data_IF_608484438380
#
_entry.id   IF_608484438380
#
_cell.length_a   1.000
_cell.length_b   1.000
_cell.length_c   1.000
_cell.angle_alpha   90.00
_cell.angle_beta   90.00
_cell.angle_gamma   90.00
#
_symmetry.space_group_name_H-M   'P 1'
#
loop_
_entity.id
_entity.type
_entity.pdbx_description
1 polymer ?
#
# COMPACT_ATOMS: atom_id res chain seq x y z
N UNK A 1 -16.57 14.07 1.47
CA UNK A 1 -17.39 13.53 1.02
C UNK A 1 -16.33 12.10 -0.09
N UNK A 2 -16.98 11.32 -0.44
CA UNK A 2 -16.65 10.38 -1.46
C UNK A 2 -16.44 11.29 -2.95
N UNK A 3 -15.64 10.46 -3.94
CA UNK A 3 -15.64 11.28 -5.10
C UNK A 3 -16.79 10.37 -6.01
N UNK A 4 -16.82 11.53 -6.77
CA UNK A 4 -17.83 11.44 -7.49
C UNK A 4 -17.93 9.70 -8.13
N UNK A 5 -19.09 9.23 -8.00
CA UNK A 5 -19.21 7.92 -8.89
C UNK A 5 -18.24 6.56 -8.00
N UNK A 6 -17.92 6.73 -6.88
CA UNK A 6 -17.16 5.85 -6.06
C UNK A 6 -17.85 5.40 -5.25
N UNK A 7 -17.99 4.02 -5.00
CA UNK A 7 -18.59 3.47 -3.90
C UNK A 7 -17.60 3.03 -2.79
N UNK A 8 -18.05 3.88 -1.69
CA UNK A 8 -17.40 3.50 -0.19
C UNK A 8 -17.64 2.54 0.56
N UNK A 9 -16.59 2.13 1.13
CA UNK A 9 -16.79 1.41 2.52
C UNK A 9 -15.66 1.39 3.75
N UNK A 10 -16.42 2.00 4.72
CA UNK A 10 -15.77 2.42 5.47
C UNK A 10 -15.29 1.20 6.08
N UNK A 11 -13.57 1.61 6.46
CA UNK A 11 -12.91 0.20 7.45
C UNK A 11 -12.10 1.45 8.62
N UNK A 12 -11.95 0.62 9.47
CA UNK A 12 -10.92 0.95 11.26
C UNK A 12 -9.97 0.47 11.03
N UNK A 13 -9.71 -0.64 11.20
CA UNK A 13 -9.02 -1.40 11.36
C UNK A 13 -8.11 -2.30 10.58
N UNK A 14 -7.41 -2.88 10.50
CA UNK A 14 -6.14 -3.61 9.45
C UNK A 14 -7.30 -5.17 9.22
N UNK A 15 -7.69 -5.43 9.84
CA UNK A 15 -8.29 -6.77 9.92
C UNK A 15 -10.08 -6.74 9.00
N UNK A 16 -10.55 -4.98 9.50
CA UNK A 16 -12.38 -4.94 8.70
C UNK A 16 -11.23 -4.26 6.84
N UNK A 17 -9.85 -3.79 6.53
CA UNK A 17 -9.44 -3.57 5.61
C UNK A 17 -9.04 -5.23 4.59
N UNK A 18 -8.64 -5.61 5.45
CA UNK A 18 -8.38 -7.20 4.48
C UNK A 18 -9.32 -7.75 4.56
N UNK A 19 -10.55 -7.67 5.10
CA UNK A 19 -11.87 -8.48 4.82
C UNK A 19 -12.34 -7.59 3.44
N UNK A 20 -12.27 -6.07 3.61
CA UNK A 20 -12.68 -5.37 2.78
C UNK A 20 -12.29 -5.46 1.14
N UNK A 21 -11.04 -5.53 1.20
CA UNK A 21 -10.23 -5.50 0.44
C UNK A 21 -10.04 -6.95 -0.66
N UNK A 22 -10.34 -7.92 0.13
CA UNK A 22 -10.16 -9.58 -0.69
C UNK A 22 -11.76 -9.09 -1.05
N UNK A 23 -12.60 -8.86 -0.28
CA UNK A 23 -13.76 -9.10 -0.91
C UNK A 23 -14.36 -8.21 -2.33
N UNK A 24 -13.73 -7.10 -2.28
CA UNK A 24 -13.55 -5.83 -3.71
C UNK A 24 -12.95 -6.82 -4.69
N UNK A 25 -11.80 -7.52 -3.81
CA UNK A 25 -10.46 -7.87 -5.43
C UNK A 25 -11.26 -9.05 -6.48
N UNK A 26 -12.20 -9.75 -5.86
CA UNK A 26 -13.15 -10.38 -6.44
C UNK A 26 -13.95 -10.30 -7.74
N UNK A 27 -14.05 -8.89 -7.76
CA UNK A 27 -14.02 -8.25 -8.96
C UNK A 27 -13.39 -7.16 -9.91
N UNK A 28 -12.22 -6.75 -9.16
CA UNK A 28 -11.66 -5.55 -9.78
C UNK A 28 -10.47 -5.82 -10.62
N UNK A 29 -10.96 -5.24 -11.81
CA UNK A 29 -9.42 -5.76 -12.88
C UNK A 29 -8.06 -5.10 -12.18
N UNK A 30 -8.11 -3.82 -11.16
CA UNK A 30 -7.19 -3.40 -10.75
C UNK A 30 -7.14 -3.45 -9.24
N UNK A 31 -6.48 -3.72 -8.03
CA UNK A 31 -6.34 -3.30 -7.06
C UNK A 31 -5.26 -2.50 -6.51
N UNK A 32 -5.23 -1.16 -6.11
CA UNK A 32 -4.48 -0.31 -5.61
C UNK A 32 -4.34 0.03 -3.93
N UNK A 33 -3.01 -0.68 -3.37
CA UNK A 33 -3.32 -0.50 -1.85
C UNK A 33 -2.59 0.69 -1.08
N UNK A 34 -3.45 1.58 -1.38
CA UNK A 34 -2.49 2.89 -0.91
C UNK A 34 -2.44 3.22 0.29
N UNK A 35 -3.73 2.64 0.98
CA UNK A 35 -3.34 2.79 2.48
C UNK A 35 -2.23 2.52 3.59
N UNK A 36 -1.91 2.95 4.42
CA UNK A 36 -1.06 3.30 5.32
C UNK A 36 -1.70 2.35 6.43
N UNK A 37 -1.82 0.47 6.13
CA UNK A 37 -2.18 -0.09 7.39
C UNK A 37 -0.78 -0.79 8.02
N UNK A 38 -1.45 -0.82 9.27
CA UNK A 38 -0.66 -0.89 10.39
C UNK A 38 0.03 -2.37 10.53
N UNK A 39 1.42 -2.58 10.86
CA UNK A 39 1.99 -3.64 10.75
C UNK A 39 1.49 -4.45 12.09
N UNK A 40 1.00 -3.86 13.35
CA UNK A 40 0.95 -4.32 14.61
C UNK A 40 -0.43 -3.74 15.21
N UNK A 41 -1.31 -4.86 16.13
CA UNK A 41 -2.54 -3.93 16.45
C UNK A 41 -2.20 -4.50 18.14
N UNK A 42 -3.13 -3.78 19.23
CA UNK A 42 -3.11 -4.53 20.23
C UNK A 42 -3.71 -5.93 20.46
N UNK A 43 -3.01 -6.88 21.12
CA UNK A 43 -3.54 -8.41 21.34
C UNK A 43 -4.45 -8.52 21.95
N UNK A 44 -5.01 -7.19 23.21
CA UNK A 44 -6.22 -7.41 23.92
C UNK A 44 -6.88 -5.64 23.68
N UNK A 45 -7.97 -5.22 23.33
CA UNK A 45 -9.21 -4.62 23.30
C UNK A 45 -9.61 -3.97 24.27
N UNK A 46 -9.58 -3.19 24.97
CA UNK A 46 -10.35 -3.20 26.25
C UNK A 46 -11.82 -1.94 26.00
N UNK A 47 -13.32 -2.71 26.51
CA UNK A 47 -14.55 -2.16 26.15
C UNK A 47 -14.62 -0.77 26.77
N UNK A 48 -13.45 -0.20 27.87
CA UNK A 48 -13.70 0.91 28.33
C UNK A 48 -12.27 1.62 28.27
N UNK A 49 -12.28 2.97 28.63
CA UNK A 49 -11.02 3.80 28.50
C UNK A 49 -10.28 3.10 30.07
N UNK A 50 -9.05 2.43 29.51
CA UNK A 50 -7.97 2.46 30.67
C UNK A 50 -7.55 3.73 31.41
N UNK A 51 -7.76 3.53 32.90
CA UNK A 51 -7.55 5.03 33.58
C UNK A 51 -6.53 4.88 34.54
N UNK A 52 -5.87 6.03 34.25
CA UNK A 52 -4.28 6.17 35.08
C UNK A 52 -4.89 6.24 36.56
N UNK A 53 -3.89 4.86 37.39
CA UNK A 53 -3.96 4.67 38.44
C UNK A 53 -2.57 5.44 39.18
N UNK A 54 -2.24 6.14 40.00
CA UNK A 54 -1.52 6.47 40.55
C UNK A 54 -0.66 5.43 41.48
N UNK A 55 -0.85 4.74 42.24
CA UNK A 55 -0.66 3.23 42.58
C UNK A 55 -0.11 2.10 42.14
N UNK A 56 -0.37 2.19 40.57
CA UNK A 56 0.01 0.95 39.65
C UNK A 56 0.85 0.93 38.44
N UNK A 57 1.72 0.18 38.23
CA UNK A 57 2.63 0.08 37.09
C UNK A 57 1.82 0.90 36.09
N UNK A 58 2.04 1.61 35.00
CA UNK A 58 1.53 1.51 33.44
C UNK A 58 1.41 0.37 33.07
N UNK A 59 0.42 0.56 32.13
CA UNK A 59 -0.38 -0.84 31.40
C UNK A 59 0.88 -0.92 29.84
N UNK A 60 1.05 -2.06 30.09
CA UNK A 60 2.24 -2.71 29.27
C UNK A 60 0.89 -3.09 27.84
N UNK A 61 1.15 -2.20 26.51
CA UNK A 61 0.76 -2.65 25.40
C UNK A 61 1.07 -3.81 24.66
N UNK A 62 0.50 -5.66 24.88
CA UNK A 62 1.17 -6.05 23.93
C UNK A 62 0.87 -6.19 22.61
N UNK A 63 1.90 -5.86 21.78
CA UNK A 63 1.15 -6.23 19.78
C UNK A 63 1.05 -7.47 19.68
N UNK A 64 0.41 -8.06 18.51
CA UNK A 64 0.19 -8.73 17.30
C UNK A 64 0.39 -8.14 15.97
N UNK A 65 1.13 -9.05 15.69
CA UNK A 65 1.00 -8.38 14.21
C UNK A 65 0.13 -8.85 13.07
N UNK A 66 -0.54 -7.30 12.30
CA UNK A 66 -1.19 -7.48 10.97
C UNK A 66 -0.77 -8.66 10.01
N UNK A 67 -2.04 -9.08 9.31
CA UNK A 67 -1.97 -9.64 8.59
C UNK A 67 -1.15 -8.64 7.10
N UNK A 68 -0.28 -9.44 6.30
CA UNK A 68 -0.18 -8.68 5.02
C UNK A 68 -0.72 -8.67 4.06
N UNK A 69 -1.55 -7.52 3.59
CA UNK A 69 -2.80 -7.68 3.13
C UNK A 69 -2.25 -7.84 1.14
N UNK A 70 -1.49 -6.70 1.25
CA UNK A 70 -1.18 -6.86 0.23
C UNK A 70 -0.36 -8.49 -0.61
N UNK A 71 0.11 -8.89 0.45
CA UNK A 71 0.51 -10.15 -0.14
C UNK A 71 -0.28 -11.15 0.18
N UNK A 72 -1.82 -11.17 0.46
CA UNK A 72 -2.62 -12.20 0.36
C UNK A 72 -3.15 -12.11 -0.85
N UNK A 73 -3.79 -10.44 -1.12
CA UNK A 73 -3.88 -10.46 -2.47
C UNK A 73 -3.15 -11.23 -3.59
N UNK A 74 -2.09 -10.87 -3.09
CA UNK A 74 -1.18 -11.28 -4.36
C UNK A 74 -1.19 -12.95 -4.28
N UNK A 75 -1.59 -13.44 -3.51
CA UNK A 75 -1.60 -15.23 -3.12
C UNK A 75 -3.02 -15.36 -4.07
N UNK A 76 -3.94 -14.87 -3.63
CA UNK A 76 -5.11 -15.15 -4.07
C UNK A 76 -5.42 -14.43 -5.49
N UNK A 77 -4.96 -13.92 -5.62
CA UNK A 77 -4.63 -13.44 -7.31
C UNK A 77 -4.20 -14.56 -7.67
N UNK A 78 -2.83 -14.96 -8.13
CA UNK A 78 -1.89 -16.16 -8.32
C UNK A 78 -2.48 -17.66 -8.46
N UNK A 79 -3.59 -17.93 -7.60
CA UNK A 79 -4.05 -18.79 -7.31
C UNK A 79 -5.58 -19.06 -8.23
N UNK A 80 -5.96 -17.98 -8.63
CA UNK A 80 -7.44 -18.27 -9.45
C UNK A 80 -7.77 -16.59 -10.43
N UNK A 81 -7.19 -15.95 -10.35
CA UNK A 81 -7.46 -14.53 -10.72
C UNK A 81 -6.22 -14.31 -11.95
N UNK A 82 -6.02 -14.66 -13.16
CA UNK A 82 -4.78 -14.53 -13.51
C UNK A 82 -5.21 -12.96 -14.56
N UNK A 83 -4.16 -11.97 -14.63
CA UNK A 83 -4.79 -10.69 -15.34
C UNK A 83 -5.56 -9.90 -14.65
N UNK A 84 -5.26 -9.76 -12.98
CA UNK A 84 -5.40 -9.02 -12.56
C UNK A 84 -3.88 -7.90 -11.70
N UNK A 85 -4.52 -7.03 -12.02
CA UNK A 85 -3.35 -5.97 -11.58
C UNK A 85 -3.52 -5.48 -9.87
N UNK A 86 -2.26 -5.57 -9.19
CA UNK A 86 -1.77 -5.27 -7.89
C UNK A 86 -0.85 -4.04 -7.96
N UNK A 87 -1.17 -3.23 -7.22
CA UNK A 87 -0.39 -1.89 -7.43
C UNK A 87 -0.23 -1.99 -5.33
N UNK A 88 1.39 -2.10 -5.30
CA UNK A 88 1.47 -1.50 -3.77
C UNK A 88 1.92 -0.12 -3.40
N UNK A 89 1.72 0.47 -2.43
CA UNK A 89 2.55 1.39 -2.04
C UNK A 89 3.82 1.10 -1.25
N UNK A 90 4.88 2.11 -1.06
CA UNK A 90 5.97 2.09 -0.04
C UNK A 90 6.30 3.34 0.05
N UNK A 91 7.04 3.29 1.28
CA UNK A 91 7.62 4.62 2.08
C UNK A 91 9.17 4.25 2.17
N UNK A 92 10.21 4.27 1.32
CA UNK A 92 11.29 4.09 1.87
C UNK A 92 12.35 4.97 1.94
N UNK A 93 13.62 4.71 2.75
CA UNK A 93 14.63 5.24 3.18
C UNK A 93 15.46 5.05 2.60
N UNK A 94 16.30 5.30 1.74
CA UNK A 94 18.27 5.07 1.61
C UNK A 94 18.45 4.88 3.46
N UNK A 95 19.98 3.80 3.05
CA UNK A 95 20.92 4.09 4.75
C UNK A 95 22.24 3.67 3.85
N UNK A 96 23.31 3.44 5.06
CA UNK A 96 24.34 3.48 4.31
C UNK A 96 24.75 1.78 3.78
N UNK A 97 23.44 0.77 4.07
CA UNK A 97 23.50 -0.63 3.28
C UNK A 97 22.94 -0.17 1.54
N UNK A 98 22.28 0.46 1.37
CA UNK A 98 21.74 0.34 0.17
C UNK A 98 21.04 1.63 -0.43
N UNK A 99 20.76 1.87 -1.59
CA UNK A 99 19.85 3.23 -2.01
C UNK A 99 18.46 2.42 -2.08
N UNK A 100 17.09 3.73 -2.46
CA UNK A 100 16.12 3.29 -1.72
C UNK A 100 15.83 2.31 -2.90
N UNK A 101 16.18 2.40 -4.48
CA UNK A 101 15.87 1.41 -5.40
C UNK A 101 15.89 -0.13 -5.18
N UNK A 102 17.10 -0.40 -4.15
CA UNK A 102 17.70 -1.55 -3.96
C UNK A 102 16.69 -1.97 -3.68
N UNK A 103 16.53 -1.09 -1.74
CA UNK A 103 15.06 -1.90 -1.21
C UNK A 103 13.69 -1.81 -1.57
N UNK A 104 13.25 -1.23 -2.49
CA UNK A 104 12.08 -1.09 -3.30
C UNK A 104 11.95 -2.49 -4.26
N UNK A 105 13.06 -2.36 -4.53
CA UNK A 105 13.22 -3.48 -6.01
C UNK A 105 12.99 -4.78 -4.98
N UNK A 106 13.45 -5.22 -3.95
CA UNK A 106 13.19 -6.21 -2.64
C UNK A 106 12.16 -6.62 -2.15
N UNK A 107 11.48 -5.40 -2.03
CA UNK A 107 9.83 -5.20 -1.71
C UNK A 107 8.91 -5.72 -2.43
N UNK A 108 9.20 -4.97 -3.81
CA UNK A 108 8.03 -5.44 -4.42
C UNK A 108 8.55 -7.54 -4.93
N UNK A 109 9.53 -7.91 -5.43
CA UNK A 109 10.02 -8.93 -5.31
C UNK A 109 9.43 -9.69 -4.48
N UNK A 110 9.44 -9.44 -3.06
CA UNK A 110 8.99 -10.09 -1.63
C UNK A 110 7.75 -10.08 -1.66
N UNK A 111 6.75 -8.84 -1.99
CA UNK A 111 5.60 -8.94 -2.32
C UNK A 111 4.58 -9.45 -3.17
N UNK A 112 5.52 -9.44 -3.99
CA UNK A 112 5.06 -10.03 -5.81
C UNK A 112 3.88 -9.31 -6.31
N UNK A 113 3.50 -7.72 -6.18
CA UNK A 113 2.50 -7.14 -6.76
C UNK A 113 3.31 -6.52 -8.23
N UNK A 114 2.62 -6.44 -8.84
CA UNK A 114 3.16 -5.95 -10.20
C UNK A 114 3.70 -4.30 -10.41
N UNK A 115 3.05 -3.65 -9.22
CA UNK A 115 3.52 -2.40 -9.30
C UNK A 115 3.75 -1.84 -7.84
N UNK A 116 5.24 -1.14 -7.92
CA UNK A 116 5.14 -0.94 -7.13
C UNK A 116 5.32 0.79 -6.54
N UNK A 117 4.40 1.35 -6.07
CA UNK A 117 5.21 3.05 -6.51
C UNK A 117 5.51 3.41 -4.76
N UNK A 118 6.93 3.93 -4.59
CA UNK A 118 7.86 4.28 -3.93
C UNK A 118 7.90 5.95 -3.57
N UNK A 119 7.24 6.08 -2.34
CA UNK A 119 7.27 7.14 -2.13
C UNK A 119 9.41 7.47 -1.43
N UNK A 120 9.92 8.15 -1.75
CA UNK A 120 11.31 8.74 -1.15
C UNK A 120 10.86 9.55 0.20
N UNK A 121 11.02 8.85 1.12
CA UNK A 121 10.96 9.74 2.32
C UNK A 121 12.09 10.03 3.20
N UNK A 122 12.75 11.42 3.99
CA UNK A 122 14.01 11.62 4.03
C UNK A 122 14.16 12.33 3.55
N UNK A 123 15.43 13.01 4.84
CA UNK A 123 16.39 14.80 4.16
C UNK A 123 15.69 15.96 4.03
N UNK A 124 14.09 15.60 5.19
CA UNK A 124 13.33 16.72 5.22
C UNK A 124 11.73 17.00 4.17
N UNK A 125 11.80 15.23 3.38
CA UNK A 125 10.99 15.29 2.70
C UNK A 125 9.76 14.67 3.39
N UNK A 126 8.68 15.00 4.57
CA UNK A 126 7.54 14.58 5.36
C UNK A 126 6.54 14.24 4.14
N UNK A 127 5.45 13.11 5.24
CA UNK A 127 4.18 13.27 4.48
C UNK A 127 3.43 13.70 5.34
N UNK A 128 3.23 14.87 4.16
CA UNK A 128 2.12 15.77 4.09
C UNK A 128 2.76 17.48 3.51
N UNK A 129 3.78 16.86 2.50
CA UNK A 129 4.19 18.27 2.06
C UNK A 129 3.77 18.55 0.77
N UNK A 130 3.35 19.78 0.41
CA UNK A 130 2.37 19.94 -1.47
C UNK A 130 3.41 19.25 -2.25
N UNK A 131 4.56 18.91 -2.38
CA UNK A 131 5.36 18.33 -3.62
C UNK A 131 5.80 17.03 -2.74
N UNK A 132 5.10 16.07 -3.82
CA UNK A 132 5.47 14.79 -3.47
C UNK A 132 6.25 14.22 -4.95
N UNK A 133 7.69 12.89 -4.75
CA UNK A 133 8.17 12.91 -5.39
C UNK A 133 8.45 11.21 -5.12
N UNK A 134 8.11 10.02 -6.10
CA UNK A 134 7.88 9.07 -6.47
C UNK A 134 8.89 8.28 -7.36
N UNK A 135 8.97 6.94 -7.38
CA UNK A 135 9.50 6.39 -8.01
C UNK A 135 8.65 4.79 -8.22
N UNK A 136 8.09 4.63 -9.33
CA UNK A 136 7.30 3.37 -9.37
C UNK A 136 7.97 2.58 -10.67
N UNK A 137 8.02 1.35 -9.43
CA UNK A 137 8.86 0.19 -9.87
C UNK A 137 8.16 -1.22 -10.89
N UNK A 138 8.59 -1.85 -11.88
CA UNK A 138 7.34 -2.68 -11.93
C UNK A 138 7.84 -4.32 -11.95
N UNK A 139 7.38 -5.33 -11.87
CA UNK A 139 7.37 -6.73 -11.88
C UNK A 139 7.97 -7.44 -13.46
N UNK A 140 7.40 -6.53 -14.66
CA UNK A 140 7.45 -6.62 -15.86
C UNK A 140 8.79 -6.46 -15.74
N UNK A 141 9.92 -5.95 -15.40
CA UNK A 141 11.03 -5.64 -15.38
C UNK A 141 11.49 -4.60 -16.39
N UNK A 142 9.91 -3.77 -16.93
CA UNK A 142 10.20 -1.91 -17.17
C UNK A 142 10.84 -0.90 -16.54
N UNK A 143 11.60 -0.11 -17.33
CA UNK A 143 12.24 0.52 -16.58
C UNK A 143 11.42 1.79 -15.83
N UNK A 144 12.21 1.80 -14.42
CA UNK A 144 11.55 2.61 -13.30
C UNK A 144 11.30 4.08 -14.22
N UNK A 145 10.02 4.42 -13.82
CA UNK A 145 9.31 5.90 -13.60
C UNK A 145 8.88 6.49 -12.56
N UNK A 146 10.08 7.61 -12.87
CA UNK A 146 10.08 8.48 -11.62
C UNK A 146 8.81 9.54 -11.76
N UNK A 147 8.23 9.96 -10.76
CA UNK A 147 7.33 11.65 -11.15
C UNK A 147 7.51 12.36 -9.58
N UNK A 148 6.90 13.89 -9.80
CA UNK A 148 7.22 14.43 -9.15
C UNK A 148 6.30 16.08 -9.43
N UNK A 149 5.93 16.36 -8.14
CA UNK A 149 4.56 17.36 -8.67
C UNK A 149 3.76 17.55 -7.44
N UNK A 150 2.38 17.90 -7.75
CA UNK A 150 1.14 17.79 -6.56
C UNK A 150 1.13 16.49 -6.61
N UNK A 151 0.76 16.15 -5.51
CA UNK A 151 -0.47 14.61 -5.28
C UNK A 151 -1.12 14.63 -6.24
N UNK A 152 -1.75 15.69 -7.17
CA UNK A 152 -1.96 15.02 -8.55
C UNK A 152 -1.67 14.85 -9.64
N UNK A 153 -0.57 15.53 -9.92
CA UNK A 153 0.76 14.86 -10.61
C UNK A 153 1.22 13.66 -10.39
N UNK A 154 1.08 13.86 -9.32
CA UNK A 154 1.98 11.92 -8.98
C UNK A 154 1.01 10.76 -8.93
N UNK A 155 -0.40 11.52 -9.11
CA UNK A 155 -1.89 10.72 -9.18
C UNK A 155 -1.62 10.18 -10.51
N UNK A 156 -1.76 11.26 -11.61
CA UNK A 156 -1.73 11.22 -12.64
C UNK A 156 -0.94 10.30 -13.40
N UNK A 157 0.73 10.38 -13.12
CA UNK A 157 1.95 9.30 -13.33
C UNK A 157 1.49 7.81 -13.16
N UNK A 158 0.81 7.67 -11.46
CA UNK A 158 0.57 6.42 -11.09
C UNK A 158 -0.55 5.61 -12.37
N UNK A 159 -1.68 6.20 -12.35
CA UNK A 159 -2.29 5.85 -13.40
C UNK A 159 -2.32 6.08 -14.48
N UNK A 160 -1.47 6.62 -15.30
CA UNK A 160 -1.08 6.16 -16.65
C UNK A 160 -0.34 4.79 -16.49
N UNK A 161 0.82 4.91 -15.55
CA UNK A 161 1.18 3.50 -15.19
C UNK A 161 0.96 2.55 -15.70
N UNK A 162 -0.41 2.17 -14.40
CA UNK A 162 -1.38 1.33 -14.28
C UNK A 162 -2.11 1.01 -15.51
N UNK A 163 -2.49 2.21 -16.48
CA UNK A 163 -3.07 2.10 -17.74
C UNK A 163 -2.34 1.54 -19.21
N UNK A 164 -1.30 1.81 -18.86
CA UNK A 164 -0.19 1.39 -20.04
C UNK A 164 0.08 -0.76 -19.75
N UNK A 165 0.41 -0.86 -18.10
CA UNK A 165 0.61 -2.48 -18.12
C UNK A 165 -0.90 -2.91 -18.62
N UNK A 166 -1.95 -2.25 -17.99
CA UNK A 166 -3.30 -2.97 -18.29
C UNK A 166 -3.23 -3.51 -19.62
N UNK A 167 -3.39 -2.38 -20.64
CA UNK A 167 -3.62 -2.43 -21.97
C UNK A 167 -2.50 -3.31 -22.75
N UNK A 168 -1.30 -3.71 -21.75
CA UNK A 168 -0.72 -5.41 -21.93
C UNK A 168 -1.69 -6.65 -21.59
N UNK A 169 -2.24 -6.45 -20.54
CA UNK A 169 -2.70 -7.75 -20.16
C UNK A 169 -4.16 -8.17 -20.90
N UNK A 170 -5.00 -7.13 -20.83
CA UNK A 170 -5.89 -6.57 -21.66
C UNK A 170 -5.89 -6.06 -22.71
N UNK A 171 -5.43 -6.49 -23.89
CA UNK A 171 -5.34 -5.53 -25.19
C UNK A 171 -6.50 -5.26 -25.83
N UNK A 172 -6.68 -4.09 -26.23
CA UNK A 172 -7.81 -3.80 -26.86
C UNK A 172 -8.37 -4.49 -28.11
N UNK A 173 -9.10 -4.82 -28.27
CA UNK A 173 -9.60 -5.71 -29.79
C UNK A 173 -9.42 -3.83 -31.07
#
# INVERSE_FOLDING_TARGET
>A
PAPAGVEVVEVETALQLREAALTAAVTSDVVIMAAAVADFRPAEVSDTKIKKRDDATDPVITLLRNPDILKELVEVRDAGRPGQLIVGFAAETGDERGDILDYAGDKLRRKGCDLLVVNHVGGGRVFGQDHNSVVILSRSGSEPQAASGSKNDVAAAVIDRISSELSRVFPRA
#
